data_IF_291334308627
#
_entry.id   IF_291334308627
#
_cell.length_a   1.000
_cell.length_b   1.000
_cell.length_c   1.000
_cell.angle_alpha   90.00
_cell.angle_beta   90.00
_cell.angle_gamma   90.00
#
_symmetry.space_group_name_H-M   'P 1'
#
loop_
_entity.id
_entity.type
_entity.pdbx_description
1 polymer ?
#
# COMPACT_ATOMS: atom_id res chain seq x y z
N UNK A 1 -17.02 -5.91 12.87
CA UNK A 1 -16.81 -4.34 12.36
C UNK A 1 -16.71 -4.25 10.94
N UNK A 2 -17.29 -3.74 9.92
CA UNK A 2 -17.18 -3.23 8.50
C UNK A 2 -15.79 -2.91 8.38
N UNK A 3 -15.37 -3.23 7.43
CA UNK A 3 -13.83 -2.92 7.43
C UNK A 3 -14.70 -0.90 6.00
N UNK A 4 -14.96 -0.91 5.90
CA UNK A 4 -15.89 0.45 5.06
C UNK A 4 -15.74 1.24 6.30
N UNK A 5 -16.51 0.58 7.91
CA UNK A 5 -16.60 1.89 8.30
C UNK A 5 -15.35 1.94 9.13
N UNK A 6 -13.92 1.11 9.48
CA UNK A 6 -12.79 1.17 9.87
C UNK A 6 -11.90 1.98 8.68
N UNK A 7 -12.29 1.63 7.28
CA UNK A 7 -11.36 3.14 6.97
C UNK A 7 -12.08 4.70 6.58
N UNK A 8 -13.03 4.48 7.15
CA UNK A 8 -14.07 6.18 6.91
C UNK A 8 -13.49 6.62 8.58
N UNK A 9 -13.26 5.60 9.73
CA UNK A 9 -12.73 6.24 10.64
C UNK A 9 -11.67 6.66 10.95
N UNK A 10 -10.39 6.20 10.04
CA UNK A 10 -9.05 6.45 9.92
C UNK A 10 -8.88 7.27 8.58
N UNK A 11 -9.95 7.79 8.49
CA UNK A 11 -9.73 8.77 6.85
C UNK A 11 -9.48 8.39 6.12
N UNK A 12 -9.14 6.94 5.38
CA UNK A 12 -8.75 6.80 3.93
C UNK A 12 -9.04 6.39 3.06
N UNK A 13 -8.91 7.10 2.17
CA UNK A 13 -9.70 7.99 0.86
C UNK A 13 -8.93 6.34 -0.30
N UNK A 14 -9.91 4.97 -0.46
CA UNK A 14 -9.40 4.38 -1.30
C UNK A 14 -10.16 3.91 -2.77
N UNK A 15 -10.43 5.26 -2.99
CA UNK A 15 -11.53 5.35 -4.20
C UNK A 15 -10.37 5.83 -5.11
N UNK A 16 -9.03 6.40 -5.54
CA UNK A 16 -7.92 6.25 -6.21
C UNK A 16 -7.20 4.86 -6.38
N UNK A 17 -7.02 4.59 -7.39
CA UNK A 17 -6.43 3.01 -7.28
C UNK A 17 -5.43 3.50 -8.73
N UNK A 18 -3.85 3.96 -8.83
CA UNK A 18 -2.84 4.12 -9.79
C UNK A 18 -2.97 3.32 -10.75
N UNK A 19 -2.68 3.31 -11.57
CA UNK A 19 -2.44 1.93 -12.83
C UNK A 19 -1.33 1.86 -13.03
N UNK A 20 -1.18 0.75 -13.12
CA UNK A 20 0.21 0.36 -14.06
C UNK A 20 1.37 0.71 -14.82
N UNK A 21 2.62 1.30 -14.28
CA UNK A 21 3.29 1.51 -14.50
C UNK A 21 4.37 1.24 -15.80
N UNK A 22 3.75 0.32 -16.31
CA UNK A 22 5.00 -1.03 -17.08
C UNK A 22 4.11 -1.89 -17.47
N UNK A 23 4.36 -3.14 -17.87
CA UNK A 23 3.74 -3.90 -19.49
C UNK A 23 2.94 -5.06 -18.19
N UNK A 24 2.39 -4.54 -17.49
CA UNK A 24 2.04 -5.84 -16.39
C UNK A 24 0.71 -5.13 -15.78
N UNK A 25 -0.14 -6.55 -15.22
CA UNK A 25 -1.83 -5.89 -14.11
C UNK A 25 -1.58 -5.25 -13.32
N UNK A 26 -1.90 -4.07 -12.72
CA UNK A 26 -2.29 -4.00 -11.62
C UNK A 26 -2.49 -5.11 -10.41
N UNK A 27 -3.84 -6.04 -10.64
CA UNK A 27 -3.68 -6.81 -10.32
C UNK A 27 -4.09 -8.19 -10.86
N UNK A 28 -4.35 -9.20 -10.03
CA UNK A 28 -4.88 -10.86 -11.02
C UNK A 28 -5.45 -11.22 -10.01
N UNK A 29 -6.84 -11.91 -10.09
CA UNK A 29 -7.47 -12.95 -8.97
C UNK A 29 -7.36 -14.45 -9.61
N UNK A 30 -7.18 -15.52 -9.04
CA UNK A 30 -7.30 -16.66 -9.28
C UNK A 30 -7.02 -17.57 -8.13
N UNK A 31 -8.09 -18.58 -8.27
CA UNK A 31 -8.67 -19.88 -7.08
C UNK A 31 -8.86 -18.52 -6.32
N UNK A 32 -9.62 -17.13 -6.03
CA UNK A 32 -10.03 -17.19 -4.70
C UNK A 32 -8.51 -16.14 -4.34
N UNK A 33 -8.09 -16.24 -4.74
CA UNK A 33 -6.62 -15.24 -4.30
C UNK A 33 -6.21 -13.79 -5.45
N UNK A 34 -6.09 -12.96 -4.80
CA UNK A 34 -5.69 -12.06 -5.33
C UNK A 34 -4.45 -11.62 -5.31
N UNK A 35 -3.51 -11.38 -6.15
CA UNK A 35 -2.13 -10.83 -6.42
C UNK A 35 -2.24 -9.49 -7.27
N UNK A 36 -1.70 -8.67 -6.30
CA UNK A 36 -1.83 -7.10 -6.34
C UNK A 36 0.34 -6.97 -6.99
N UNK A 37 0.05 -6.70 -8.01
CA UNK A 37 1.42 -5.86 -8.40
C UNK A 37 2.26 -5.03 -7.69
N UNK A 38 3.33 -4.74 -7.45
CA UNK A 38 4.06 -3.65 -6.52
C UNK A 38 3.32 -2.54 -6.99
N UNK A 39 3.55 -1.25 -5.66
CA UNK A 39 2.38 -0.15 -5.23
C UNK A 39 3.48 0.77 -5.46
N UNK A 40 3.59 1.84 -5.93
CA UNK A 40 4.49 2.82 -5.86
C UNK A 40 3.46 3.52 -4.52
N UNK A 41 4.03 4.74 -4.14
CA UNK A 41 3.63 6.35 -3.03
C UNK A 41 3.33 7.23 -4.14
N UNK A 42 2.54 6.34 -4.74
CA UNK A 42 1.89 7.98 -5.50
C UNK A 42 0.55 8.46 -4.86
N UNK A 43 0.12 9.71 -5.37
CA UNK A 43 -0.56 10.47 -4.62
C UNK A 43 -1.94 10.26 -5.89
N UNK A 44 -2.57 11.15 -5.12
CA UNK A 44 -4.18 11.12 -6.10
C UNK A 44 -3.28 12.01 -7.41
N UNK A 45 -2.79 13.08 -7.17
CA UNK A 45 -2.55 13.87 -8.45
C UNK A 45 -1.53 13.58 -8.89
N UNK A 46 -0.84 11.98 -8.88
CA UNK A 46 -0.40 11.41 -9.77
C UNK A 46 1.06 11.89 -9.78
N UNK A 47 1.64 12.34 -8.67
CA UNK A 47 2.78 12.62 -8.32
C UNK A 47 3.75 11.58 -7.33
N UNK A 48 5.12 11.23 -7.13
CA UNK A 48 5.56 10.24 -6.53
C UNK A 48 6.49 10.91 -5.41
N UNK A 49 6.26 9.95 -4.50
CA UNK A 49 7.08 10.82 -3.27
C UNK A 49 8.39 9.87 -3.52
N UNK A 50 9.67 10.61 -3.78
CA UNK A 50 10.76 10.16 -3.91
C UNK A 50 12.06 9.90 -3.02
N UNK A 51 13.16 9.27 -3.21
CA UNK A 51 13.48 9.66 -2.39
C UNK A 51 14.66 8.33 -1.38
N UNK A 52 15.40 8.55 -1.08
CA UNK A 52 16.67 7.55 -0.01
C UNK A 52 16.00 7.73 1.38
N UNK A 53 15.50 6.70 2.18
CA UNK A 53 15.50 6.94 3.42
C UNK A 53 16.49 7.28 4.38
N UNK A 54 16.38 8.15 4.94
CA UNK A 54 18.04 8.25 5.61
C UNK A 54 19.14 9.05 4.63
N UNK A 55 18.53 9.39 3.97
CA UNK A 55 19.21 10.34 3.01
C UNK A 55 18.44 11.77 2.60
N UNK A 56 17.75 11.27 1.89
CA UNK A 56 16.59 12.04 1.06
C UNK A 56 15.30 13.03 1.93
N UNK A 57 15.11 11.22 2.53
CA UNK A 57 13.74 11.54 3.68
C UNK A 57 14.45 11.16 4.84
N UNK A 58 13.66 11.49 6.15
CA UNK A 58 13.33 11.21 7.04
C UNK A 58 12.71 9.53 7.46
N UNK A 59 13.18 9.32 8.92
CA UNK A 59 11.91 8.32 9.01
C UNK A 59 10.76 8.50 8.84
N UNK A 60 9.99 9.40 9.40
CA UNK A 60 8.34 9.75 9.33
C UNK A 60 7.87 9.78 8.13
N UNK A 61 8.47 10.65 6.90
CA UNK A 61 8.29 10.97 5.61
C UNK A 61 8.70 9.26 4.83
N UNK A 62 9.24 8.36 5.15
CA UNK A 62 9.41 7.36 4.92
C UNK A 62 7.98 6.32 5.13
N UNK A 63 7.53 6.26 6.14
CA UNK A 63 6.38 5.82 7.01
C UNK A 63 5.19 6.62 6.04
N UNK A 64 5.02 7.65 6.03
CA UNK A 64 4.09 8.41 4.78
C UNK A 64 4.21 7.50 3.84
N UNK A 65 5.37 7.64 2.95
CA UNK A 65 5.66 7.32 1.52
C UNK A 65 5.15 5.76 2.04
N UNK A 66 5.22 4.71 2.57
CA UNK A 66 5.06 3.53 2.56
C UNK A 66 3.59 3.10 3.42
N UNK A 67 3.04 3.76 3.73
CA UNK A 67 1.09 4.05 3.96
C UNK A 67 0.44 4.28 3.44
N UNK A 68 0.89 5.79 2.43
CA UNK A 68 0.32 5.68 0.87
C UNK A 68 0.71 4.36 -0.16
N UNK A 69 1.58 4.03 0.15
CA UNK A 69 1.87 2.47 -0.95
C UNK A 69 0.34 1.38 -0.46
N UNK A 70 0.76 1.57 0.77
CA UNK A 70 -0.39 0.51 1.75
C UNK A 70 -1.86 0.84 1.28
N UNK A 71 -2.42 2.14 1.22
CA UNK A 71 -3.24 2.64 0.83
C UNK A 71 -3.28 2.59 -0.79
N UNK A 72 -2.58 1.95 -1.60
CA UNK A 72 -3.04 2.18 -3.03
C UNK A 72 -3.27 0.46 -3.54
N UNK A 73 -2.36 -0.07 -2.76
CA UNK A 73 -2.72 -1.58 -2.08
C UNK A 73 -4.06 -2.04 -1.78
N UNK A 74 -4.82 -1.52 -1.28
CA UNK A 74 -6.36 -1.53 -0.46
C UNK A 74 -7.54 -0.90 -1.49
N UNK A 75 -6.32 0.33 -2.51
CA UNK A 75 -7.60 0.69 -3.69
C UNK A 75 -7.56 -0.26 -4.96
N UNK A 76 -6.73 -1.12 -5.04
CA UNK A 76 -6.36 -1.94 -5.78
C UNK A 76 -7.21 -3.16 -5.42
N UNK A 77 -6.86 -3.60 -4.44
CA UNK A 77 -7.89 -4.62 -3.67
C UNK A 77 -9.10 -4.49 -3.95
N UNK A 78 -9.64 -3.20 -3.65
CA UNK A 78 -11.35 -2.86 -3.40
C UNK A 78 -11.56 -2.93 -5.24
N UNK A 79 -10.88 -2.50 -6.41
CA UNK A 79 -10.81 -2.93 -7.36
C UNK A 79 -11.71 -4.49 -8.08
N UNK A 80 -10.69 -5.00 -7.16
CA UNK A 80 -10.19 -6.55 -7.46
C UNK A 80 -11.98 -7.24 -7.03
N UNK A 81 -12.37 -6.48 -5.78
CA UNK A 81 -13.03 -7.35 -5.24
C UNK A 81 -14.74 -6.52 -5.29
N UNK A 82 -14.67 -5.71 -6.55
CA UNK A 82 -15.40 -4.96 -7.00
C UNK A 82 -16.33 -3.93 -6.20
N UNK A 83 -15.73 -3.23 -5.62
CA UNK A 83 -15.79 -2.64 -4.18
C UNK A 83 -16.61 -2.71 -3.06
N UNK A 84 -16.42 -4.22 -2.71
CA UNK A 84 -16.95 -5.28 -1.84
C UNK A 84 -15.77 -5.91 -1.20
N UNK A 85 -14.75 -4.79 -0.21
CA UNK A 85 -13.71 -5.14 0.96
C UNK A 85 -14.04 -6.43 1.68
N UNK A 86 -15.45 -6.52 2.43
CA UNK A 86 -15.81 -7.54 3.05
C UNK A 86 -15.85 -9.00 2.79
N UNK A 87 -15.67 -8.94 1.44
CA UNK A 87 -15.21 -10.34 0.77
C UNK A 87 -14.02 -11.19 1.48
N UNK A 88 -13.05 -10.35 1.50
CA UNK A 88 -11.60 -10.26 1.68
C UNK A 88 -11.75 -11.21 3.39
N UNK A 89 -10.93 -12.30 3.39
CA UNK A 89 -10.85 -12.89 4.39
C UNK A 89 -9.43 -13.22 5.21
N UNK A 90 -8.16 -12.84 4.41
CA UNK A 90 -6.65 -12.82 4.73
C UNK A 90 -5.99 -12.39 3.83
N UNK A 91 -5.03 -12.18 4.33
CA UNK A 91 -3.70 -11.20 3.76
C UNK A 91 -2.91 -12.65 4.24
N UNK A 92 -2.63 -13.36 3.15
CA UNK A 92 -1.35 -14.02 3.12
C UNK A 92 0.23 -13.60 2.97
N UNK A 93 0.19 -12.81 2.30
CA UNK A 93 1.88 -11.94 1.95
C UNK A 93 2.01 -10.95 1.88
N UNK A 94 2.87 -9.80 2.63
CA UNK A 94 2.82 -8.85 2.05
C UNK A 94 4.46 -8.91 1.80
N UNK A 95 5.18 -8.04 0.62
CA UNK A 95 6.44 -8.04 0.37
C UNK A 95 6.74 -6.59 0.43
N UNK A 96 7.71 -5.83 1.21
CA UNK A 96 8.25 -5.03 1.26
C UNK A 96 9.50 -4.64 0.77
N UNK A 97 9.60 -3.11 -0.07
CA UNK A 97 10.89 -2.81 -0.58
C UNK A 97 11.10 -1.33 -0.39
N UNK A 98 12.48 -1.50 0.49
CA UNK A 98 12.50 0.38 1.43
C UNK A 98 13.96 0.64 0.11
N UNK A 99 14.04 1.80 -0.19
CA UNK A 99 14.99 2.72 -1.12
C UNK A 99 15.72 3.40 0.38
N UNK A 100 16.88 2.99 0.76
CA UNK A 100 17.08 3.44 2.07
C UNK A 100 19.08 3.91 1.65
N UNK A 101 19.39 4.53 3.06
CA UNK A 101 20.97 5.17 1.91
C UNK A 101 21.73 3.99 2.91
N UNK A 102 22.86 3.46 2.65
CA UNK A 102 24.06 2.16 2.87
C UNK A 102 23.82 1.95 4.19
N UNK A 103 23.84 3.26 5.35
CA UNK A 103 23.87 3.43 6.78
C UNK A 103 22.66 3.50 7.57
N UNK A 104 21.05 3.24 7.02
CA UNK A 104 20.09 3.14 7.40
C UNK A 104 19.68 1.62 7.46
N UNK A 105 19.02 1.13 8.85
CA UNK A 105 18.90 -0.17 9.19
C UNK A 105 17.41 -0.19 9.59
N UNK A 106 16.66 0.87 9.65
CA UNK A 106 15.38 1.34 9.75
C UNK A 106 14.18 0.35 9.71
N UNK A 107 14.65 -0.30 8.46
CA UNK A 107 13.30 -0.87 7.41
C UNK A 107 12.51 -1.06 7.88
N UNK A 108 12.39 -2.08 9.07
CA UNK A 108 11.09 -2.63 9.43
C UNK A 108 10.46 -1.56 9.78
N UNK A 109 10.86 -0.34 10.71
CA UNK A 109 10.11 0.26 11.24
C UNK A 109 9.11 1.24 10.11
N UNK A 110 9.22 1.30 8.62
CA UNK A 110 9.46 2.12 7.50
C UNK A 110 7.86 1.20 7.16
N UNK A 111 7.99 -0.54 7.70
CA UNK A 111 6.74 -0.98 6.35
C UNK A 111 5.46 -1.31 7.82
N UNK A 112 6.27 -1.24 9.23
CA UNK A 112 5.20 -1.45 10.06
C UNK A 112 3.73 -1.09 10.23
N UNK A 113 3.57 0.84 10.00
CA UNK A 113 2.27 1.23 9.36
C UNK A 113 1.56 0.53 8.46
N UNK A 114 2.48 0.11 7.03
CA UNK A 114 1.54 -0.91 6.14
C UNK A 114 0.96 -2.08 7.08
N UNK A 115 2.26 -3.00 7.84
CA UNK A 115 1.57 -3.89 8.32
C UNK A 115 0.05 -3.87 9.28
N UNK A 116 0.27 -2.97 10.31
CA UNK A 116 -0.86 -2.38 11.07
C UNK A 116 -2.16 -2.07 10.08
N UNK A 117 -1.82 -1.79 9.30
CA UNK A 117 -3.33 -0.96 8.27
C UNK A 117 -3.58 -2.35 7.73
N UNK A 118 -3.38 -2.81 7.35
CA UNK A 118 -3.67 -4.44 6.49
C UNK A 118 -4.25 -5.36 7.55
N UNK A 119 -3.94 -5.43 9.24
CA UNK A 119 -4.12 -6.09 10.00
C UNK A 119 -5.49 -5.48 10.62
N UNK A 120 -5.95 -4.45 10.68
CA UNK A 120 -7.14 -3.52 10.65
C UNK A 120 -8.25 -3.99 9.85
#
# INVERSE_FOLDING_TARGET
MSVKKTLEDLKIDISFAPEAVGSYLAHKTSNNIVYISGQLPIKKDGSIIIGKIGQDLDLSEGKNAALLCGINILAQLNLACKNDLEIVKNCLKINGYVNSANDFFDQPKIITPVSELIVN
#
